data_IF_054017165565
#
_entry.id   IF_054017165565
#
_cell.length_a   1.000
_cell.length_b   1.000
_cell.length_c   1.000
_cell.angle_alpha   90.00
_cell.angle_beta   90.00
_cell.angle_gamma   90.00
#
_symmetry.space_group_name_H-M   'P 1'
#
loop_
_entity.id
_entity.type
_entity.pdbx_description
1 polymer ?
#
# COMPACT_ATOMS: atom_id res chain seq x y z
N UNK A 1 8.39 -45.22 18.58
CA UNK A 1 7.81 -44.91 17.49
C UNK A 1 6.89 -43.26 17.50
N UNK A 2 7.33 -42.16 17.85
CA UNK A 2 6.68 -41.19 18.39
C UNK A 2 6.74 -40.45 17.31
N UNK A 3 5.32 -40.53 16.40
CA UNK A 3 4.51 -39.68 15.13
C UNK A 3 5.10 -38.23 15.84
N UNK A 4 5.72 -37.44 15.15
CA UNK A 4 5.65 -35.72 15.72
C UNK A 4 4.35 -35.27 14.81
N UNK A 5 3.65 -34.85 15.16
CA UNK A 5 2.16 -34.25 14.70
C UNK A 5 2.99 -33.29 14.77
N UNK A 6 2.40 -33.72 13.00
CA UNK A 6 2.90 -32.07 12.21
C UNK A 6 1.58 -30.86 11.54
N UNK A 7 1.04 -31.22 13.22
CA UNK A 7 -0.02 -29.87 13.14
C UNK A 7 0.47 -28.17 12.62
N UNK A 8 0.63 -28.35 11.38
CA UNK A 8 0.90 -26.88 10.32
C UNK A 8 0.16 -25.90 10.94
N UNK A 9 0.41 -25.18 11.98
CA UNK A 9 -0.46 -24.03 12.23
C UNK A 9 -0.50 -22.90 11.07
N UNK A 10 -2.32 -23.75 10.40
CA UNK A 10 -2.97 -22.60 9.41
C UNK A 10 -3.00 -21.10 10.15
N UNK A 11 -2.33 -20.45 10.26
CA UNK A 11 -2.53 -18.87 10.36
C UNK A 11 -3.87 -18.05 9.88
N UNK A 12 -5.24 -17.99 10.24
CA UNK A 12 -6.30 -17.36 9.82
C UNK A 12 -6.39 -16.23 9.43
N UNK A 13 -6.01 -15.83 8.44
CA UNK A 13 -5.73 -14.70 7.52
C UNK A 13 -7.06 -14.25 7.39
N UNK A 14 -7.37 -12.83 7.92
CA UNK A 14 -8.52 -12.33 6.98
C UNK A 14 -8.36 -10.71 7.10
N UNK A 15 -8.09 -10.37 5.28
CA UNK A 15 -8.29 -9.18 4.80
C UNK A 15 -6.97 -8.63 5.12
N UNK A 16 -5.80 -9.30 5.33
CA UNK A 16 -4.02 -9.11 5.99
C UNK A 16 -3.06 -9.78 4.55
N UNK A 17 -3.41 -9.32 3.68
CA UNK A 17 -2.61 -9.78 2.48
C UNK A 17 -2.81 -8.03 1.88
N UNK A 18 -1.23 -7.90 1.09
CA UNK A 18 -1.45 -7.20 0.25
C UNK A 18 -2.16 -7.33 -1.20
N UNK A 19 -2.57 -6.66 -1.93
CA UNK A 19 -3.26 -6.83 -2.71
C UNK A 19 -2.82 -5.64 -4.04
N UNK A 20 -2.81 -6.02 -5.33
CA UNK A 20 -3.13 -5.33 -6.72
C UNK A 20 -4.46 -4.52 -7.09
N UNK A 21 -4.96 -3.57 -7.64
CA UNK A 21 -6.10 -3.71 -8.68
C UNK A 21 -7.18 -4.36 -7.70
N UNK A 22 -7.27 -4.15 -6.27
CA UNK A 22 -8.42 -4.70 -5.77
C UNK A 22 -9.40 -3.69 -5.28
N UNK A 23 -9.11 -2.78 -4.43
CA UNK A 23 -9.76 -1.60 -3.94
C UNK A 23 -10.44 -0.63 -4.83
N UNK A 24 -10.83 0.38 -3.61
CA UNK A 24 -12.14 1.52 -4.31
C UNK A 24 -11.34 2.11 -5.22
N UNK A 25 -11.82 2.85 -6.74
CA UNK A 25 -11.35 4.14 -7.69
C UNK A 25 -12.03 5.04 -7.96
N UNK A 26 -11.77 6.22 -7.89
CA UNK A 26 -12.38 6.87 -9.10
C UNK A 26 -12.00 7.35 -10.18
N UNK A 27 -10.71 6.24 -10.57
CA UNK A 27 -10.02 6.42 -11.96
C UNK A 27 -10.85 5.41 -12.91
N UNK A 28 -10.62 5.89 -13.99
CA UNK A 28 -11.39 5.00 -15.11
C UNK A 28 -10.84 3.46 -15.18
N UNK A 29 -11.51 2.11 -15.32
CA UNK A 29 -11.05 1.16 -15.42
C UNK A 29 -10.01 0.66 -14.74
N UNK A 30 -9.43 1.69 -13.63
CA UNK A 30 -8.77 1.33 -12.56
C UNK A 30 -9.13 0.73 -10.80
N UNK A 31 -8.48 -0.15 -10.61
CA UNK A 31 -8.80 -0.32 -9.26
C UNK A 31 -7.57 -0.04 -8.51
N UNK A 32 -7.99 0.39 -6.97
CA UNK A 32 -6.42 1.06 -6.06
C UNK A 32 -5.61 -0.28 -5.21
N UNK A 33 -4.79 -0.22 -5.02
CA UNK A 33 -4.42 -1.41 -4.30
C UNK A 33 -4.54 -1.19 -2.92
N UNK A 34 -4.21 -2.66 -2.13
CA UNK A 34 -4.58 -2.34 -0.62
C UNK A 34 -2.81 -3.00 0.01
N UNK A 35 -2.08 -1.86 0.59
CA UNK A 35 -0.95 -2.51 1.03
C UNK A 35 -1.05 -2.89 2.84
N UNK A 36 -0.39 -4.37 3.42
CA UNK A 36 -0.34 -4.55 4.64
C UNK A 36 1.00 -4.54 4.78
N UNK A 37 1.47 -4.28 5.90
CA UNK A 37 2.90 -4.48 6.38
C UNK A 37 2.61 -4.95 7.60
N UNK A 38 4.01 -5.58 8.05
CA UNK A 38 3.77 -5.95 9.55
C UNK A 38 5.28 -5.25 9.69
N UNK A 39 5.27 -4.88 11.19
CA UNK A 39 6.92 -4.84 11.36
C UNK A 39 6.32 -5.13 13.74
N UNK A 40 7.69 -5.12 14.15
CA UNK A 40 7.56 -5.10 15.42
C UNK A 40 8.24 -3.77 15.94
N UNK A 41 6.91 -3.01 16.85
CA UNK A 41 7.40 -2.48 18.25
C UNK A 41 8.29 -2.81 19.47
N UNK A 42 9.59 -2.25 19.04
CA UNK A 42 10.25 -1.81 20.16
C UNK A 42 10.53 -0.97 21.20
N UNK A 43 9.86 -0.01 20.60
CA UNK A 43 9.75 1.44 21.62
C UNK A 43 8.70 0.93 22.14
N UNK A 44 8.02 2.04 23.07
CA UNK A 44 7.38 2.42 24.38
C UNK A 44 6.92 4.37 23.60
N UNK A 45 5.24 4.18 24.33
CA UNK A 45 4.67 4.81 23.75
C UNK A 45 4.53 5.40 22.41
N UNK A 46 4.40 4.25 21.26
CA UNK A 46 4.07 4.47 20.14
C UNK A 46 2.75 3.94 19.70
N UNK A 47 2.03 4.43 18.76
CA UNK A 47 0.61 4.45 18.19
C UNK A 47 0.63 3.44 17.06
N UNK A 48 -0.47 2.73 16.46
CA UNK A 48 -0.55 1.95 15.34
C UNK A 48 -1.02 3.24 14.77
N UNK A 49 -1.46 3.04 13.35
CA UNK A 49 -2.35 4.02 12.51
C UNK A 49 -3.78 4.48 12.43
N UNK A 50 -4.14 3.63 13.65
CA UNK A 50 -5.62 3.75 14.00
C UNK A 50 -5.84 4.63 15.70
N UNK A 51 -4.18 5.22 15.98
CA UNK A 51 -4.03 5.94 17.13
C UNK A 51 -4.14 4.95 18.26
N UNK A 52 -4.53 4.08 18.51
CA UNK A 52 -4.12 3.00 19.39
C UNK A 52 -2.59 2.87 20.13
N UNK A 53 -2.19 3.10 21.39
CA UNK A 53 -1.29 2.86 22.17
C UNK A 53 -0.64 1.28 21.84
N UNK A 54 0.70 0.99 21.52
CA UNK A 54 1.65 0.15 21.36
C UNK A 54 2.09 -0.57 22.27
N UNK A 55 2.26 -1.84 22.76
CA UNK A 55 2.80 -1.69 24.45
C UNK A 55 4.48 -2.16 23.56
N UNK A 56 5.04 -1.99 24.13
CA UNK A 56 6.35 -2.50 23.51
C UNK A 56 6.78 -4.32 23.11
N UNK A 57 7.37 -4.55 22.01
CA UNK A 57 7.51 -5.90 21.97
C UNK A 57 6.67 -6.68 21.07
N UNK A 58 5.87 -5.65 20.82
CA UNK A 58 4.37 -6.70 19.97
C UNK A 58 4.59 -6.04 18.68
N UNK A 59 4.12 -7.51 17.69
CA UNK A 59 4.00 -7.33 16.45
C UNK A 59 2.67 -6.58 15.71
N UNK A 60 2.97 -6.04 15.25
CA UNK A 60 1.77 -4.64 14.73
C UNK A 60 1.55 -4.85 12.99
N UNK A 61 0.34 -5.57 12.74
CA UNK A 61 -0.51 -5.08 11.39
C UNK A 61 -1.26 -4.23 10.85
N UNK A 62 -0.52 -3.81 9.83
CA UNK A 62 -1.42 -2.33 9.82
C UNK A 62 -1.54 -2.63 7.88
N UNK A 63 -3.19 -2.63 7.67
CA UNK A 63 -3.62 -2.38 5.99
C UNK A 63 -3.82 -1.17 5.22
N UNK A 64 -3.67 -0.72 4.67
CA UNK A 64 -3.77 0.56 3.88
C UNK A 64 -4.69 0.39 2.85
N UNK A 65 -5.85 0.69 2.65
CA UNK A 65 -6.59 0.60 1.83
C UNK A 65 -7.59 2.07 1.74
N UNK A 66 -8.52 2.11 0.07
CA UNK A 66 -9.27 3.10 -0.27
C UNK A 66 -10.75 2.58 0.44
N UNK A 67 -11.37 3.49 1.40
CA UNK A 67 -12.91 3.18 1.37
C UNK A 67 -13.48 4.45 1.14
N UNK A 68 -14.86 4.09 1.53
CA UNK A 68 -16.08 5.12 1.25
C UNK A 68 -16.02 6.26 2.81
N UNK A 69 -15.85 7.25 2.59
CA UNK A 69 -15.73 8.64 3.94
C UNK A 69 -17.24 8.50 3.96
N UNK A 70 -18.28 8.43 5.56
CA UNK A 70 -19.27 8.71 6.02
C UNK A 70 -20.16 9.90 5.72
N UNK A 71 -18.82 10.87 5.52
CA UNK A 71 -19.34 12.27 5.28
C UNK A 71 -19.10 12.41 3.86
N UNK A 72 -20.03 12.41 2.90
CA UNK A 72 -20.24 12.87 1.87
C UNK A 72 -20.61 14.52 1.84
N UNK A 73 -19.39 14.96 1.50
CA UNK A 73 -19.31 16.74 0.79
C UNK A 73 -19.98 17.18 -0.46
N UNK A 74 -21.33 16.51 -0.74
CA UNK A 74 -21.28 16.95 -2.45
C UNK A 74 -20.12 16.46 -3.15
N UNK A 75 -19.45 15.14 -2.97
CA UNK A 75 -18.29 14.83 -3.95
C UNK A 75 -18.32 14.32 -4.86
N UNK A 76 -17.75 14.61 -6.18
CA UNK A 76 -17.56 14.06 -7.33
C UNK A 76 -17.29 12.72 -7.46
N UNK A 77 -17.80 11.45 -7.73
CA UNK A 77 -18.21 10.10 -7.79
C UNK A 77 -17.82 9.52 -6.67
N UNK A 78 -17.05 9.07 -5.91
CA UNK A 78 -17.22 8.35 -4.59
C UNK A 78 -16.35 9.38 -3.23
N UNK A 79 -16.77 9.40 -2.43
CA UNK A 79 -15.91 10.03 -0.88
C UNK A 79 -15.24 9.64 -0.67
N UNK A 80 -14.11 8.92 -1.42
CA UNK A 80 -12.81 8.21 -0.95
C UNK A 80 -12.32 8.62 -0.11
N UNK A 81 -11.74 7.95 0.70
CA UNK A 81 -10.62 8.24 2.04
C UNK A 81 -9.65 6.92 1.66
N UNK A 82 -8.46 7.19 1.89
CA UNK A 82 -7.52 6.27 2.69
C UNK A 82 -7.40 6.02 4.22
N UNK A 83 -7.61 4.87 4.47
CA UNK A 83 -8.08 4.37 5.67
C UNK A 83 -6.73 3.52 6.21
N UNK A 84 -6.77 3.02 7.62
CA UNK A 84 -5.62 2.38 8.13
C UNK A 84 -6.46 1.40 8.99
N UNK A 85 -6.70 0.31 9.02
CA UNK A 85 -7.08 -0.57 10.33
C UNK A 85 -5.54 -1.56 10.03
N UNK A 86 -5.44 -1.73 11.76
CA UNK A 86 -4.64 -2.27 12.54
C UNK A 86 -4.82 -3.89 13.23
N UNK A 87 -3.99 -4.50 13.73
CA UNK A 87 -3.77 -5.45 14.69
C UNK A 87 -2.64 -5.91 15.65
N UNK A 88 -2.76 -6.36 16.28
CA UNK A 88 -1.27 -6.43 16.91
C UNK A 88 -1.43 -7.75 17.31
N UNK A 89 0.17 -8.41 17.89
CA UNK A 89 -0.12 -10.03 18.08
C UNK A 89 1.05 -10.22 19.08
N UNK A 90 1.22 -10.88 20.09
CA UNK A 90 2.66 -11.56 20.57
C UNK A 90 2.78 -12.84 20.47
N UNK A 91 4.78 -13.11 20.52
CA UNK A 91 5.20 -13.97 20.26
C UNK A 91 5.28 -14.96 18.80
N UNK A 92 5.37 -15.55 17.93
CA UNK A 92 6.41 -15.42 16.98
C UNK A 92 4.98 -16.61 15.83
N UNK A 93 4.19 -17.02 16.30
CA UNK A 93 2.79 -17.74 15.81
C UNK A 93 1.37 -17.48 16.34
N UNK A 94 0.47 -15.80 15.14
CA UNK A 94 -0.95 -15.77 16.25
C UNK A 94 -1.68 -16.71 15.43
N UNK A 95 -2.39 -17.15 16.39
CA UNK A 95 -3.48 -18.28 15.47
C UNK A 95 -4.88 -17.39 14.16
N UNK A 96 -4.67 -16.47 14.77
CA UNK A 96 -5.47 -15.79 13.40
C UNK A 96 -4.89 -14.09 12.85
N UNK A 97 -5.14 -13.57 12.09
CA UNK A 97 -4.43 -11.54 11.59
C UNK A 97 -6.02 -11.55 10.82
N UNK A 98 -6.72 -10.44 11.90
CA UNK A 98 -8.26 -10.43 11.11
C UNK A 98 -7.75 -8.84 10.98
N UNK A 99 -8.05 -7.68 9.81
CA UNK A 99 -8.36 -6.91 9.41
C UNK A 99 -9.02 -6.62 9.01
N UNK A 100 -10.45 -7.27 9.04
CA UNK A 100 -11.95 -6.96 8.30
C UNK A 100 -12.60 -6.01 9.19
N UNK A 101 -12.59 -4.65 8.56
CA UNK A 101 -12.98 -3.77 9.51
C UNK A 101 -12.84 -2.41 8.78
N UNK A 102 -13.22 -1.01 9.06
CA UNK A 102 -13.36 0.03 8.04
C UNK A 102 -12.06 0.77 8.57
N UNK A 103 -11.16 0.40 9.71
CA UNK A 103 -10.29 1.15 10.00
C UNK A 103 -10.39 2.81 10.16
N UNK A 104 -9.37 3.43 10.51
CA UNK A 104 -9.70 5.25 11.10
C UNK A 104 -8.92 5.72 9.26
N UNK A 105 -9.57 7.02 9.15
CA UNK A 105 -10.03 8.05 8.08
C UNK A 105 -7.57 8.22 8.03
N UNK A 106 -7.03 8.15 7.53
CA UNK A 106 -5.21 8.73 7.54
C UNK A 106 -5.01 10.23 6.40
N UNK A 107 -6.19 9.82 5.61
CA UNK A 107 -6.12 10.73 4.51
C UNK A 107 -6.95 11.05 3.62
N UNK A 108 -8.36 11.76 3.86
CA UNK A 108 -9.18 12.02 3.12
C UNK A 108 -9.04 12.39 1.88
N UNK A 109 -10.19 12.37 1.45
CA UNK A 109 -10.33 12.76 -0.37
C UNK A 109 -9.68 11.67 -0.97
N UNK A 110 -9.46 10.72 -1.29
CA UNK A 110 -7.91 10.16 -1.94
C UNK A 110 -8.41 9.28 -3.33
N UNK A 111 -8.47 9.67 -4.40
CA UNK A 111 -9.31 8.98 -5.71
C UNK A 111 -8.42 8.21 -5.97
N UNK A 112 -7.36 7.53 -6.03
CA UNK A 112 -6.88 6.10 -6.36
C UNK A 112 -5.76 6.41 -5.12
N UNK A 113 -4.70 4.85 -4.66
CA UNK A 113 -3.65 4.87 -4.18
C UNK A 113 -3.22 3.66 -5.00
N UNK A 114 -2.29 3.89 -5.02
CA UNK A 114 -0.79 2.63 -5.73
C UNK A 114 -0.09 2.32 -4.85
N UNK A 115 0.72 1.59 -5.07
CA UNK A 115 1.91 0.75 -4.67
C UNK A 115 2.77 -0.19 -5.50
N UNK A 116 3.95 0.56 -4.97
CA UNK A 116 5.01 -0.46 -5.89
C UNK A 116 5.91 -0.51 -4.95
N UNK A 117 6.75 -2.07 -4.74
CA UNK A 117 7.64 -2.64 -3.94
C UNK A 117 9.00 -2.31 -4.67
N UNK A 118 9.98 -1.69 -3.53
CA UNK A 118 11.89 -1.67 -4.28
C UNK A 118 11.95 -2.79 -3.59
N UNK A 119 12.73 -3.53 -5.22
CA UNK A 119 13.23 -4.77 -4.20
C UNK A 119 14.41 -4.66 -4.68
N UNK A 120 15.51 -5.18 -4.26
CA UNK A 120 17.51 -5.53 -4.39
C UNK A 120 17.09 -6.62 -5.42
N UNK A 121 17.06 -6.42 -6.63
CA UNK A 121 17.08 -6.93 -7.72
C UNK A 121 18.00 -6.50 -8.95
N UNK A 122 18.90 -7.23 -9.44
CA UNK A 122 20.19 -6.77 -10.38
C UNK A 122 19.02 -6.94 -11.68
N UNK A 123 19.59 -5.96 -12.81
CA UNK A 123 18.59 -5.74 -14.15
C UNK A 123 17.55 -5.09 -13.99
N UNK A 124 17.09 -4.87 -13.07
CA UNK A 124 15.71 -4.59 -12.87
C UNK A 124 15.06 -3.15 -12.65
N UNK A 125 16.19 -2.01 -13.16
CA UNK A 125 16.69 -0.46 -13.28
C UNK A 125 17.81 -0.58 -14.58
N UNK A 126 17.32 0.47 -15.58
CA UNK A 126 18.10 0.62 -16.68
C UNK A 126 19.50 1.09 -16.85
N UNK A 127 20.10 1.55 -15.12
CA UNK A 127 21.29 1.55 -14.40
C UNK A 127 22.15 0.27 -14.07
N UNK A 128 21.40 -0.80 -13.76
CA UNK A 128 22.40 -1.74 -13.43
C UNK A 128 22.49 -2.99 -14.64
N UNK A 129 23.18 -3.34 -15.51
CA UNK A 129 23.42 -4.21 -16.68
C UNK A 129 23.33 -5.70 -15.58
N UNK A 130 22.45 -6.72 -15.27
CA UNK A 130 22.89 -7.85 -15.07
C UNK A 130 22.53 -8.93 -16.65
N UNK A 131 23.52 -10.13 -16.85
CA UNK A 131 23.18 -10.71 -17.59
C UNK A 131 21.58 -11.79 -17.13
N UNK A 132 21.17 -11.78 -16.31
CA UNK A 132 20.15 -12.34 -15.81
C UNK A 132 19.16 -11.75 -14.45
N UNK A 133 18.24 -11.34 -15.03
CA UNK A 133 16.64 -10.84 -14.47
C UNK A 133 16.39 -12.14 -13.52
N UNK A 134 16.35 -12.69 -13.35
CA UNK A 134 16.14 -13.94 -12.69
C UNK A 134 16.36 -13.95 -11.51
N UNK A 135 18.15 -13.83 -11.46
CA UNK A 135 18.86 -14.27 -9.98
C UNK A 135 18.44 -13.29 -8.67
N UNK A 136 18.01 -13.65 -7.56
CA UNK A 136 18.34 -13.14 -6.40
C UNK A 136 19.83 -12.45 -6.19
N UNK A 137 19.94 -11.12 -6.48
CA UNK A 137 21.37 -10.77 -5.43
C UNK A 137 21.06 -10.68 -4.39
N UNK A 138 22.02 -11.18 -3.27
CA UNK A 138 22.12 -11.06 -2.08
C UNK A 138 23.12 -9.53 -1.76
N UNK A 139 23.32 -8.99 -2.79
CA UNK A 139 24.10 -7.82 -2.77
C UNK A 139 23.47 -6.40 -2.94
N UNK A 140 23.19 -5.56 -2.29
CA UNK A 140 22.42 -4.47 -2.10
C UNK A 140 23.16 -3.33 -3.27
N UNK A 141 23.30 -3.66 -4.23
CA UNK A 141 24.09 -2.85 -5.36
C UNK A 141 23.01 -2.39 -6.22
N UNK A 142 21.77 -2.91 -6.48
CA UNK A 142 20.69 -2.43 -7.47
C UNK A 142 19.49 -2.68 -6.70
N UNK A 143 18.91 -1.65 -7.51
CA UNK A 143 16.92 -1.76 -6.81
C UNK A 143 16.40 -1.28 -7.85
N UNK A 144 14.98 -1.54 -7.89
CA UNK A 144 13.91 -1.85 -9.10
C UNK A 144 12.87 -1.71 -8.35
N UNK A 145 11.49 -1.30 -9.16
CA UNK A 145 10.10 -1.40 -8.79
C UNK A 145 9.18 -2.06 -9.52
N UNK A 146 8.54 -2.60 -8.69
CA UNK A 146 7.75 -3.95 -8.84
C UNK A 146 6.13 -3.60 -8.32
N UNK A 147 4.99 -4.12 -9.34
CA UNK A 147 3.85 -4.47 -8.75
C UNK A 147 4.01 -5.70 -7.81
N UNK A 148 2.94 -5.39 -6.28
CA UNK A 148 2.46 -6.34 -5.64
C UNK A 148 2.16 -7.74 -6.34
N UNK A 149 1.22 -7.59 -8.01
CA UNK A 149 0.45 -8.79 -7.89
C UNK A 149 1.87 -9.58 -8.86
N UNK A 150 3.45 -8.71 -9.47
CA UNK A 150 4.23 -9.18 -9.97
C UNK A 150 5.08 -9.75 -9.22
N UNK A 151 4.75 -9.48 -8.29
CA UNK A 151 5.90 -9.80 -7.12
C UNK A 151 5.37 -10.87 -6.66
N UNK A 152 3.97 -11.42 -6.27
CA UNK A 152 3.01 -12.92 -5.98
C UNK A 152 3.55 -13.86 -7.16
N UNK A 153 3.45 -13.45 -8.28
CA UNK A 153 4.16 -14.38 -9.30
C UNK A 153 5.47 -14.78 -9.66
N UNK A 154 6.58 -14.09 -8.70
CA UNK A 154 8.05 -14.43 -8.45
C UNK A 154 7.98 -15.88 -7.63
N UNK A 155 8.86 -17.03 -8.73
CA UNK A 155 9.03 -18.27 -7.99
C UNK A 155 10.19 -18.00 -6.93
N UNK A 156 11.02 -17.17 -6.80
CA UNK A 156 12.22 -16.74 -6.20
C UNK A 156 11.83 -14.75 -5.92
N UNK A 157 11.70 -14.83 -5.27
CA UNK A 157 11.05 -13.51 -4.43
C UNK A 157 12.43 -12.87 -3.66
N UNK A 158 12.85 -11.60 -4.50
CA UNK A 158 13.71 -10.43 -4.27
C UNK A 158 13.59 -9.96 -2.49
N UNK A 159 14.19 -9.32 -1.97
CA UNK A 159 14.19 -8.98 -0.77
C UNK A 159 13.80 -7.45 -1.06
N UNK A 160 12.49 -7.01 -0.12
CA UNK A 160 11.64 -5.83 -0.36
C UNK A 160 12.48 -4.82 0.48
N UNK A 161 12.98 -3.93 -0.12
CA UNK A 161 14.04 -2.84 0.22
C UNK A 161 13.30 -1.49 0.99
N UNK A 162 12.01 -0.77 -0.21
CA UNK A 162 11.21 -0.07 -0.04
C UNK A 162 9.89 -0.17 0.01
N UNK A 163 9.45 0.96 -0.22
CA UNK A 163 7.76 1.19 -0.82
C UNK A 163 7.35 2.11 -1.28
N UNK A 164 7.36 2.33 -2.70
CA UNK A 164 6.79 3.57 -3.09
C UNK A 164 5.25 3.84 -3.22
N UNK A 165 4.69 4.60 -2.81
CA UNK A 165 3.21 5.08 -2.89
C UNK A 165 2.85 5.86 -3.43
N UNK A 166 1.63 6.03 -4.32
CA UNK A 166 1.32 6.64 -5.29
C UNK A 166 -0.17 7.21 -4.72
N UNK A 167 -0.27 8.71 -4.80
CA UNK A 167 -2.30 8.88 -4.29
C UNK A 167 -2.65 9.95 -5.04
N UNK A 168 -3.63 9.94 -5.57
CA UNK A 168 -4.17 10.81 -6.04
C UNK A 168 -5.25 11.61 -5.25
N UNK A 169 -4.62 12.59 -4.82
CA UNK A 169 -5.53 13.61 -3.73
C UNK A 169 -6.07 14.58 -4.27
N UNK A 170 -7.77 14.85 -3.89
CA UNK A 170 -8.35 16.24 -3.93
C UNK A 170 -8.62 17.02 -2.94
N UNK A 171 -8.96 17.87 -3.41
CA UNK A 171 -8.78 19.10 -2.18
C UNK A 171 -9.90 19.04 -1.40
N UNK A 172 -10.14 19.61 -0.05
CA UNK A 172 -11.03 18.99 1.21
C UNK A 172 -12.74 20.19 0.61
N UNK A 173 -12.10 21.24 0.10
CA UNK A 173 -13.36 22.08 -0.33
C UNK A 173 -12.92 22.48 -1.68
N UNK A 174 -14.46 23.13 -1.78
CA UNK A 174 -14.34 23.92 -3.71
C UNK A 174 -13.67 24.41 -3.66
N UNK A 175 -12.79 24.33 -5.20
CA UNK A 175 -11.72 25.76 -5.82
C UNK A 175 -12.94 26.50 -6.60
N UNK A 176 -14.37 26.17 -6.26
CA UNK A 176 -14.78 27.02 -7.85
C UNK A 176 -15.12 26.22 -8.75
N UNK A 177 -15.67 26.62 -9.92
CA UNK A 177 -15.68 26.51 -11.32
C UNK A 177 -14.48 26.05 -11.96
N UNK A 178 -13.54 25.74 -11.59
CA UNK A 178 -11.84 25.63 -12.43
C UNK A 178 -12.37 25.32 -14.11
N UNK A 179 -11.98 26.74 -14.61
CA UNK A 179 -12.51 26.85 -16.04
C UNK A 179 -11.21 26.29 -17.12
N UNK A 180 -9.79 25.84 -16.32
CA UNK A 180 -9.14 24.59 -17.04
C UNK A 180 -9.14 23.38 -16.45
N UNK A 181 -10.45 23.18 -15.70
CA UNK A 181 -10.95 21.54 -15.74
C UNK A 181 -10.79 20.97 -17.45
N UNK A 182 -9.70 20.18 -17.86
CA UNK A 182 -10.01 18.57 -18.46
C UNK A 182 -10.16 17.92 -18.35
N UNK A 183 -11.39 17.13 -18.71
CA UNK A 183 -11.96 15.79 -18.10
C UNK A 183 -11.22 15.00 -18.91
N UNK A 184 -10.53 15.46 -20.12
CA UNK A 184 -9.73 14.00 -20.79
C UNK A 184 -8.06 13.98 -20.50
N UNK A 185 -8.40 14.87 -19.23
CA UNK A 185 -6.59 14.67 -17.85
C UNK A 185 -6.55 13.24 -18.01
N UNK A 186 -5.38 12.82 -18.31
CA UNK A 186 -4.76 11.27 -17.48
C UNK A 186 -3.94 11.82 -16.66
N UNK A 187 -3.89 11.25 -15.52
CA UNK A 187 -3.35 11.42 -14.11
C UNK A 187 -2.42 10.04 -14.37
N UNK A 188 -1.15 10.50 -14.32
CA UNK A 188 0.27 9.83 -14.19
C UNK A 188 0.55 9.15 -12.50
N UNK A 189 -0.08 8.24 -12.31
CA UNK A 189 0.27 7.75 -11.00
C UNK A 189 1.18 6.37 -10.49
N UNK A 190 2.78 6.23 -10.32
CA UNK A 190 3.44 5.31 -10.13
C UNK A 190 3.11 4.78 -11.93
N UNK A 191 3.17 3.45 -11.57
CA UNK A 191 2.63 2.78 -12.94
C UNK A 191 1.76 3.01 -14.04
N UNK A 192 0.67 3.74 -13.28
CA UNK A 192 -1.04 3.86 -13.53
C UNK A 192 -1.07 5.39 -14.75
N UNK A 193 -1.69 5.36 -15.76
CA UNK A 193 -2.35 6.70 -16.58
C UNK A 193 -3.31 6.01 -16.65
N UNK A 194 -4.87 6.76 -16.05
CA UNK A 194 -5.84 6.82 -16.32
C UNK A 194 -6.74 8.34 -15.99
N UNK A 195 -7.57 8.41 -16.83
CA UNK A 195 -8.68 9.59 -16.47
C UNK A 195 -9.35 9.14 -15.41
N UNK A 196 -9.91 10.26 -14.29
CA UNK A 196 -10.99 10.24 -13.56
C UNK A 196 -12.20 9.84 -14.38
N UNK A 197 -13.24 9.46 -13.73
CA UNK A 197 -14.58 8.58 -13.98
C UNK A 197 -15.79 9.99 -14.27
N UNK A 198 -16.08 10.18 -15.51
CA UNK A 198 -16.83 11.49 -15.49
C UNK A 198 -18.02 11.40 -14.18
N UNK A 199 -17.88 13.42 -14.12
CA UNK A 199 -19.02 13.39 -12.90
C UNK A 199 -18.82 15.12 -13.28
N UNK A 200 -19.43 15.88 -13.52
CA UNK A 200 -19.97 17.38 -13.61
C UNK A 200 -19.38 17.83 -12.35
N UNK A 201 -19.06 17.03 -11.44
CA UNK A 201 -18.27 17.94 -10.05
C UNK A 201 -17.29 18.18 -9.58
N UNK A 202 -16.66 17.34 -10.73
CA UNK A 202 -15.16 16.75 -10.94
C UNK A 202 -14.34 18.19 -11.05
N UNK A 203 -14.93 19.26 -11.79
CA UNK A 203 -14.14 20.61 -12.19
C UNK A 203 -14.29 21.61 -10.92
N UNK A 204 -15.31 21.33 -9.89
CA UNK A 204 -15.16 21.77 -8.70
C UNK A 204 -13.99 21.22 -7.79
N UNK A 205 -13.24 20.80 -8.11
CA UNK A 205 -11.77 20.16 -7.46
C UNK A 205 -10.87 20.04 -7.36
N UNK A 206 -9.84 20.99 -7.31
CA UNK A 206 -8.18 20.83 -7.73
C UNK A 206 -7.74 19.09 -7.31
N UNK A 207 -6.80 18.95 -7.75
CA UNK A 207 -6.08 17.23 -7.60
C UNK A 207 -4.80 16.82 -8.19
N UNK A 208 -4.29 16.67 -6.93
CA UNK A 208 -2.59 16.75 -6.87
C UNK A 208 -2.10 15.31 -6.62
N UNK A 209 -1.12 14.64 -7.65
CA UNK A 209 -0.47 13.41 -7.25
C UNK A 209 1.11 13.52 -6.37
N UNK A 210 0.64 12.78 -5.84
CA UNK A 210 1.71 12.56 -4.12
C UNK A 210 2.37 11.60 -4.52
N UNK A 211 3.77 11.46 -4.79
CA UNK A 211 4.45 10.07 -4.80
C UNK A 211 5.44 9.96 -3.44
N UNK A 212 5.29 8.98 -2.67
CA UNK A 212 6.30 8.85 -2.10
C UNK A 212 7.31 7.37 -1.67
N UNK A 213 8.15 7.64 -1.40
CA UNK A 213 9.32 6.52 -1.59
C UNK A 213 9.65 6.39 0.32
N UNK A 214 9.41 4.89 0.71
CA UNK A 214 9.58 4.77 2.05
C UNK A 214 10.49 3.65 2.43
N UNK A 215 12.02 4.13 2.54
CA UNK A 215 12.96 2.68 2.53
C UNK A 215 12.16 2.01 4.13
N UNK A 216 12.30 0.84 4.15
CA UNK A 216 12.31 -0.11 4.45
C UNK A 216 13.65 -0.93 5.17
N UNK A 217 14.13 0.15 6.68
CA UNK A 217 15.78 -0.30 7.42
C UNK A 217 15.84 -1.92 7.52
N UNK A 218 14.71 -2.32 7.90
CA UNK A 218 14.93 -4.33 8.38
C UNK A 218 15.04 -4.89 7.10
N UNK A 219 14.37 -4.18 5.83
CA UNK A 219 14.81 -4.57 4.39
C UNK A 219 16.08 -4.39 3.90
N UNK A 220 16.99 -3.82 4.53
CA UNK A 220 18.64 -4.15 3.98
C UNK A 220 19.58 -4.78 4.66
N UNK A 221 19.12 -5.88 5.56
CA UNK A 221 19.78 -7.21 5.47
C UNK A 221 21.59 -7.00 6.28
N UNK A 222 21.65 -6.03 7.09
CA UNK A 222 22.78 -6.24 7.96
C UNK A 222 22.66 -6.57 9.03
N UNK A 223 22.83 -8.14 9.47
CA UNK A 223 23.16 -8.74 10.18
C UNK A 223 24.59 -7.71 10.77
N UNK A 224 24.31 -7.49 11.73
CA UNK A 224 24.83 -6.41 12.60
C UNK A 224 25.49 -7.90 13.64
#
# INVERSE_FOLDING_TARGET
>A
SDGEDTTQLDISSKDALSSSASGLSNLENQKSDVLVIQYQNILDSQYNCKGEQLPKDVYVVEKFFLRKDSTNKNDPNEPLALACEATTYTGDSPKSIDLSGNGQIVIPRVDYFAVMLGVAQDGRNAACTSDDLSKKDGNMDCFGYISIENYNKLTDKPQIVSVKLGLLIRSTDIVGQNKYFDADKSYQILQTTAKLKSDDKNKLYARNVVTQTVALRNGFGIEQ
#
